data_IF_030932978149
#
_entry.id   IF_030932978149
#
_cell.length_a   1.000
_cell.length_b   1.000
_cell.length_c   1.000
_cell.angle_alpha   90.00
_cell.angle_beta   90.00
_cell.angle_gamma   90.00
#
_symmetry.space_group_name_H-M   'P 1'
#
loop_
_entity.id
_entity.type
_entity.pdbx_description
1 polymer ?
#
# COMPACT_ATOMS: atom_id res chain seq x y z
N UNK A 1 -60.57 -10.67 -23.14
CA UNK A 1 -59.42 -11.25 -23.46
C UNK A 1 -58.99 -12.25 -22.81
N UNK A 2 -58.45 -12.89 -23.98
CA UNK A 2 -58.25 -15.03 -23.32
C UNK A 2 -57.47 -14.84 -22.48
N UNK A 3 -58.24 -15.55 -21.30
CA UNK A 3 -57.32 -17.06 -20.71
C UNK A 3 -56.30 -18.05 -21.37
N UNK A 4 -54.77 -17.86 -21.15
CA UNK A 4 -54.08 -19.54 -21.15
C UNK A 4 -53.32 -19.85 -19.79
N UNK A 5 -53.61 -20.97 -19.23
CA UNK A 5 -53.38 -21.66 -18.43
C UNK A 5 -52.80 -22.99 -18.98
N UNK A 6 -51.07 -23.03 -18.52
CA UNK A 6 -50.93 -24.37 -18.34
C UNK A 6 -49.63 -24.52 -17.31
N UNK A 7 -49.71 -25.09 -16.27
CA UNK A 7 -49.69 -26.45 -16.24
C UNK A 7 -48.21 -26.74 -16.81
N UNK A 8 -46.86 -26.92 -15.97
CA UNK A 8 -47.42 -28.03 -14.42
C UNK A 8 -46.21 -29.13 -14.82
N UNK A 9 -44.74 -29.35 -13.74
CA UNK A 9 -44.59 -30.49 -13.57
C UNK A 9 -42.96 -30.71 -12.79
N UNK A 10 -42.67 -30.84 -11.91
CA UNK A 10 -41.09 -30.64 -11.12
C UNK A 10 -40.66 -31.71 -11.68
N UNK A 11 -39.45 -31.99 -11.94
CA UNK A 11 -38.01 -32.89 -12.33
C UNK A 11 -37.09 -32.20 -11.15
N UNK A 12 -36.96 -32.81 -9.93
CA UNK A 12 -35.81 -32.85 -9.26
C UNK A 12 -34.74 -33.52 -10.13
N UNK A 13 -33.82 -33.37 -10.35
CA UNK A 13 -32.65 -33.96 -11.12
C UNK A 13 -31.24 -34.00 -9.97
N UNK A 14 -31.33 -34.94 -9.49
CA UNK A 14 -30.07 -35.26 -8.30
C UNK A 14 -29.24 -35.63 -9.37
N UNK A 15 -27.97 -35.15 -9.79
CA UNK A 15 -26.59 -35.57 -9.95
C UNK A 15 -25.94 -36.27 -9.38
N UNK A 16 -26.12 -36.81 -8.00
CA UNK A 16 -25.49 -38.13 -7.22
C UNK A 16 -23.64 -37.51 -7.97
N UNK A 17 -22.74 -37.56 -6.71
CA UNK A 17 -22.07 -38.58 -6.67
C UNK A 17 -21.14 -38.93 -7.81
N UNK A 18 -19.88 -38.91 -7.73
CA UNK A 18 -18.62 -39.47 -7.72
C UNK A 18 -17.36 -38.49 -7.11
N UNK A 19 -17.25 -38.55 -5.63
CA UNK A 19 -15.94 -38.73 -4.70
C UNK A 19 -15.02 -39.54 -5.05
N UNK A 20 -13.88 -38.85 -6.07
CA UNK A 20 -12.85 -40.04 -6.90
C UNK A 20 -11.95 -39.60 -6.22
N UNK A 21 -11.88 -40.12 -4.18
CA UNK A 21 -10.91 -40.25 -3.77
C UNK A 21 -10.10 -41.67 -3.97
N UNK A 22 -9.34 -41.43 -4.45
CA UNK A 22 -8.46 -43.57 -4.81
C UNK A 22 -7.13 -42.66 -5.18
N UNK A 23 -6.06 -42.73 -4.43
CA UNK A 23 -4.74 -43.39 -3.51
C UNK A 23 -4.00 -43.04 -4.81
N UNK A 24 -2.99 -41.67 -4.73
CA UNK A 24 -1.65 -42.62 -5.09
C UNK A 24 -0.81 -41.52 -3.90
N UNK A 25 -0.59 -42.35 -2.83
CA UNK A 25 0.58 -41.99 -1.88
C UNK A 25 1.64 -42.53 -2.50
N UNK A 26 2.24 -41.08 -2.88
CA UNK A 26 3.28 -41.06 -3.26
C UNK A 26 4.18 -40.76 -1.78
N UNK A 27 4.70 -41.35 -1.06
CA UNK A 27 5.85 -41.36 0.08
C UNK A 27 6.96 -40.71 -1.43
N UNK A 28 7.10 -39.79 -1.45
CA UNK A 28 8.79 -39.27 -1.65
C UNK A 28 9.62 -38.14 -0.92
N UNK A 29 10.17 -38.74 0.37
CA UNK A 29 11.75 -38.44 0.48
C UNK A 29 11.42 -36.47 0.54
N UNK A 30 11.55 -36.33 2.07
CA UNK A 30 11.53 -34.67 2.21
C UNK A 30 12.35 -34.01 1.63
N UNK A 31 11.73 -32.87 0.54
CA UNK A 31 12.17 -31.80 0.19
C UNK A 31 12.08 -30.92 1.53
N UNK A 32 12.98 -31.00 2.01
CA UNK A 32 13.28 -29.36 2.52
C UNK A 32 12.70 -28.63 1.44
N UNK A 33 11.54 -27.44 2.05
CA UNK A 33 11.92 -26.17 1.04
C UNK A 33 12.27 -25.35 1.58
N UNK A 34 13.43 -25.41 1.27
CA UNK A 34 15.05 -24.38 1.47
C UNK A 34 13.93 -23.16 1.14
N UNK A 35 13.45 -22.29 2.40
CA UNK A 35 13.17 -21.06 1.61
C UNK A 35 13.94 -20.44 1.56
N UNK A 36 14.26 -20.23 0.09
CA UNK A 36 15.09 -19.64 -0.40
C UNK A 36 14.35 -18.20 -0.41
N UNK A 37 15.73 -17.50 -0.86
CA UNK A 37 16.01 -16.00 -0.50
C UNK A 37 14.33 -15.01 -0.84
N UNK A 38 13.30 -15.68 -1.43
CA UNK A 38 12.18 -14.85 -1.75
C UNK A 38 11.17 -14.77 -0.35
N UNK A 39 11.50 -15.43 0.54
CA UNK A 39 10.38 -15.13 1.60
C UNK A 39 10.43 -13.73 1.95
N UNK A 40 11.74 -13.32 2.38
CA UNK A 40 11.72 -11.61 2.71
C UNK A 40 11.50 -10.70 2.04
N UNK A 41 11.22 -11.21 0.54
CA UNK A 41 11.42 -10.44 -0.27
C UNK A 41 9.54 -9.93 -0.18
N UNK A 42 8.37 -11.08 -0.58
CA UNK A 42 7.31 -11.42 -0.37
C UNK A 42 6.74 -10.58 0.86
N UNK A 43 7.27 -10.91 1.98
CA UNK A 43 7.10 -10.27 2.97
C UNK A 43 6.81 -8.93 3.20
N UNK A 44 7.97 -8.02 2.67
CA UNK A 44 8.01 -6.66 2.28
C UNK A 44 6.93 -6.20 1.27
N UNK A 45 6.67 -6.84 0.25
CA UNK A 45 5.66 -6.47 -0.93
C UNK A 45 4.73 -6.39 0.01
N UNK A 46 3.92 -7.95 0.71
CA UNK A 46 2.57 -7.79 1.80
C UNK A 46 2.42 -6.52 2.45
N UNK A 47 3.51 -6.03 3.10
CA UNK A 47 3.50 -4.75 3.75
C UNK A 47 3.63 -3.37 2.88
N UNK A 48 3.84 -3.27 2.36
CA UNK A 48 3.87 -2.74 0.93
C UNK A 48 2.51 -1.92 0.72
N UNK A 49 2.08 -3.46 0.01
CA UNK A 49 0.34 -3.70 -0.47
C UNK A 49 -0.36 -3.03 0.56
N UNK A 50 -0.51 -3.81 2.10
CA UNK A 50 -1.44 -3.35 3.13
C UNK A 50 -1.51 -1.50 3.79
N UNK A 51 -0.10 -1.66 3.35
CA UNK A 51 0.00 0.44 3.40
C UNK A 51 -0.47 1.05 2.41
N UNK A 52 -0.37 0.90 1.42
CA UNK A 52 -0.90 1.50 0.02
C UNK A 52 -2.57 1.49 0.17
N UNK A 53 -2.84 0.35 0.42
CA UNK A 53 -3.99 0.32 0.70
C UNK A 53 -4.94 0.89 1.62
N UNK A 54 -4.35 0.12 2.29
CA UNK A 54 -4.87 1.18 3.93
C UNK A 54 -4.72 2.68 3.85
N UNK A 55 -3.65 3.14 2.85
CA UNK A 55 -3.80 4.75 3.12
C UNK A 55 -4.50 5.25 2.05
N UNK A 56 -4.75 4.17 0.99
CA UNK A 56 -6.29 4.92 -0.28
C UNK A 56 -7.30 4.26 0.59
N UNK A 57 -7.78 3.95 1.51
CA UNK A 57 -9.02 3.56 1.83
C UNK A 57 -9.33 4.63 2.64
N UNK A 58 -8.28 5.15 3.78
CA UNK A 58 -8.37 6.23 4.70
C UNK A 58 -8.27 7.18 4.04
N UNK A 59 -7.97 7.73 2.49
CA UNK A 59 -8.59 9.25 2.29
C UNK A 59 -9.55 8.99 1.34
N UNK A 60 -10.10 7.91 1.41
CA UNK A 60 -11.16 7.62 0.71
C UNK A 60 -12.84 7.71 2.11
N UNK A 61 -12.19 7.29 3.23
CA UNK A 61 -13.43 7.29 4.32
C UNK A 61 -13.55 7.95 5.03
N UNK A 62 -12.20 9.08 5.49
CA UNK A 62 -11.63 10.03 6.39
C UNK A 62 -10.86 10.47 5.89
N UNK A 63 -11.43 11.98 4.84
CA UNK A 63 -10.05 12.71 3.75
C UNK A 63 -9.69 13.45 4.09
N UNK A 64 -10.40 14.32 5.49
CA UNK A 64 -10.06 15.32 6.59
C UNK A 64 -9.19 14.98 7.85
N UNK A 65 -8.91 14.28 7.69
CA UNK A 65 -8.72 13.63 9.50
C UNK A 65 -6.87 14.06 8.99
N UNK A 66 -6.25 14.21 10.14
CA UNK A 66 -5.13 14.55 10.42
C UNK A 66 -4.38 13.32 9.70
N UNK A 67 -2.90 13.33 8.84
CA UNK A 67 -1.94 12.34 8.64
C UNK A 67 -1.29 11.96 9.63
N UNK A 68 -0.80 12.68 10.34
CA UNK A 68 -0.20 12.77 11.69
C UNK A 68 -0.64 11.96 13.20
N UNK A 69 -1.60 11.33 12.83
CA UNK A 69 -2.45 10.65 13.74
C UNK A 69 -2.34 9.09 13.10
N UNK A 70 -1.79 8.86 12.06
CA UNK A 70 -2.34 7.66 11.30
C UNK A 70 -0.98 7.55 10.99
N UNK A 71 0.05 8.20 10.29
CA UNK A 71 1.39 8.15 9.74
C UNK A 71 2.24 9.01 10.77
N UNK A 72 3.58 8.55 10.70
CA UNK A 72 4.70 8.98 11.28
C UNK A 72 5.35 9.82 11.09
N UNK A 73 4.95 11.11 11.74
CA UNK A 73 5.40 12.40 11.77
C UNK A 73 6.50 12.57 10.64
N UNK A 74 7.74 12.07 10.77
CA UNK A 74 9.04 11.71 10.56
C UNK A 74 9.17 11.24 9.43
N UNK A 75 7.76 10.45 8.71
CA UNK A 75 7.86 10.06 7.20
C UNK A 75 6.90 10.78 6.22
N UNK A 76 6.07 11.85 7.33
CA UNK A 76 5.70 12.71 6.09
C UNK A 76 6.11 14.39 6.44
N UNK A 77 7.21 14.38 7.09
CA UNK A 77 8.54 15.46 6.94
C UNK A 77 9.18 15.28 5.71
N UNK A 78 9.80 13.90 5.70
CA UNK A 78 10.97 12.98 4.82
C UNK A 78 9.97 13.47 3.10
N UNK A 79 8.41 12.82 3.18
CA UNK A 79 7.61 12.87 2.43
C UNK A 79 7.58 14.41 1.87
N UNK A 80 7.57 15.14 2.51
CA UNK A 80 7.45 16.58 2.03
C UNK A 80 9.01 17.13 1.53
N UNK A 81 9.84 16.90 2.12
CA UNK A 81 11.40 16.83 2.08
C UNK A 81 12.28 16.51 0.30
N UNK A 82 11.71 15.66 0.13
CA UNK A 82 11.33 14.54 -1.25
C UNK A 82 11.08 15.53 -2.10
N UNK A 83 9.52 15.92 -1.88
CA UNK A 83 9.36 16.57 -3.02
C UNK A 83 9.93 17.87 -3.29
N UNK A 84 9.59 18.42 -2.27
CA UNK A 84 10.30 19.69 -2.33
C UNK A 84 11.82 19.57 -3.10
N UNK A 85 12.74 18.43 -3.33
CA UNK A 85 13.76 18.44 -3.37
C UNK A 85 13.89 17.44 -5.48
N UNK A 86 12.61 16.82 -5.57
CA UNK A 86 11.96 17.11 -6.84
C UNK A 86 11.47 17.97 -7.49
N UNK A 87 12.19 19.46 -7.13
CA UNK A 87 11.52 20.32 -7.97
C UNK A 87 10.05 20.67 -8.19
N UNK A 88 9.22 20.05 -7.45
CA UNK A 88 7.82 20.27 -6.89
C UNK A 88 7.66 21.79 -6.19
N UNK A 89 8.89 22.70 -6.02
CA UNK A 89 8.80 23.98 -5.53
C UNK A 89 7.80 24.71 -4.73
N UNK A 90 6.49 24.65 -6.04
CA UNK A 90 5.54 25.37 -5.82
C UNK A 90 4.64 24.76 -4.91
N UNK A 91 4.73 23.88 -4.61
CA UNK A 91 3.91 23.05 -3.46
C UNK A 91 3.62 23.51 -1.88
N UNK A 92 2.93 24.78 -2.01
CA UNK A 92 2.80 25.08 -0.52
C UNK A 92 2.33 23.76 0.48
N UNK A 93 3.36 23.22 0.75
CA UNK A 93 3.38 22.24 2.14
C UNK A 93 2.69 23.04 3.32
N UNK A 94 1.88 22.05 4.04
CA UNK A 94 1.23 22.28 4.59
C UNK A 94 2.28 21.87 5.76
N UNK A 95 2.38 22.38 7.27
CA UNK A 95 3.01 21.85 8.34
C UNK A 95 3.14 20.59 8.35
N UNK A 96 4.06 19.62 8.69
CA UNK A 96 3.75 18.10 8.86
C UNK A 96 3.10 17.69 9.57
N UNK A 97 2.74 18.56 10.51
CA UNK A 97 1.45 18.19 11.31
C UNK A 97 0.08 18.50 10.95
N UNK A 98 -0.15 19.51 10.17
CA UNK A 98 -1.34 20.15 9.99
C UNK A 98 -1.89 19.44 8.48
N UNK A 99 -0.83 18.55 7.57
CA UNK A 99 -1.34 17.81 6.75
C UNK A 99 -2.29 17.01 6.66
N UNK A 100 -3.23 16.77 5.86
CA UNK A 100 -4.76 15.86 5.87
C UNK A 100 -4.28 14.47 5.19
N UNK A 101 -4.73 13.51 5.86
CA UNK A 101 -4.53 12.15 4.96
C UNK A 101 -4.74 12.11 3.49
N UNK A 102 -5.66 13.06 3.12
CA UNK A 102 -5.95 12.91 1.11
C UNK A 102 -4.90 13.80 0.66
N UNK A 103 -4.00 14.96 1.27
CA UNK A 103 -2.91 15.59 1.06
C UNK A 103 -1.74 14.68 0.77
N UNK A 104 -1.68 14.07 2.38
CA UNK A 104 -0.43 12.96 2.44
C UNK A 104 -0.62 11.92 1.41
N UNK A 105 -1.62 11.45 1.04
CA UNK A 105 -1.78 10.47 0.15
C UNK A 105 -1.35 10.98 -1.12
N UNK A 106 -2.17 11.87 -1.91
CA UNK A 106 -1.65 12.88 -3.05
C UNK A 106 0.05 12.95 -2.97
N UNK A 107 0.92 13.31 -2.25
CA UNK A 107 2.33 13.57 -1.84
C UNK A 107 2.78 12.38 -2.17
N UNK A 108 2.36 11.31 -1.59
CA UNK A 108 2.88 10.24 -2.28
C UNK A 108 2.89 9.45 -3.73
N UNK A 109 2.07 9.54 -3.91
CA UNK A 109 1.78 9.49 -5.54
C UNK A 109 3.06 10.34 -5.96
N UNK A 110 2.58 11.32 -6.23
CA UNK A 110 3.92 12.72 -6.20
C UNK A 110 5.25 12.20 -6.40
N UNK A 111 5.77 11.62 -5.43
CA UNK A 111 6.69 10.63 -5.40
C UNK A 111 7.55 9.96 -6.42
N UNK A 112 6.16 9.12 -6.70
CA UNK A 112 6.46 8.62 -7.85
C UNK A 112 6.20 9.13 -9.52
N UNK A 113 5.96 10.38 -9.70
CA UNK A 113 5.75 11.39 -10.81
C UNK A 113 4.34 11.62 -10.94
N UNK A 114 3.47 11.10 -10.27
CA UNK A 114 2.30 11.50 -9.99
C UNK A 114 1.66 12.81 -10.20
N UNK A 115 1.30 13.66 -11.66
CA UNK A 115 0.44 14.85 -11.54
C UNK A 115 -0.91 14.66 -11.39
N UNK A 116 -1.50 15.66 -10.28
CA UNK A 116 -2.84 15.18 -10.11
C UNK A 116 -3.99 15.70 -11.51
N UNK A 117 -3.87 15.77 -12.59
CA UNK A 117 -4.48 16.03 -13.62
C UNK A 117 -5.97 16.45 -13.34
N UNK A 118 -6.37 17.72 -12.20
CA UNK A 118 -7.67 17.81 -11.95
C UNK A 118 -7.84 17.21 -9.86
N UNK A 119 -9.86 17.11 -10.19
CA UNK A 119 -10.08 16.84 -9.09
C UNK A 119 -9.96 15.24 -9.14
N UNK A 120 -9.20 14.31 -9.39
CA UNK A 120 -9.20 12.49 -9.57
C UNK A 120 -8.32 12.10 -8.67
N UNK A 121 -9.41 12.00 -7.59
CA UNK A 121 -8.51 10.91 -6.42
C UNK A 121 -7.13 9.79 -7.65
N UNK A 122 -6.31 9.34 -6.90
CA UNK A 122 -5.28 8.86 -7.38
C UNK A 122 -5.59 7.59 -7.91
N UNK A 123 -5.64 7.22 -9.19
CA UNK A 123 -6.15 5.94 -10.01
C UNK A 123 -5.19 4.95 -9.78
N UNK A 124 -5.77 3.89 -9.08
CA UNK A 124 -4.79 2.90 -9.16
C UNK A 124 -3.64 2.53 -8.09
N UNK A 125 -3.07 1.27 -8.01
CA UNK A 125 -1.89 1.37 -6.59
C UNK A 125 -0.53 1.57 -7.38
N UNK A 126 -0.20 1.46 -8.58
CA UNK A 126 0.76 1.51 -9.08
C UNK A 126 1.87 2.44 -8.34
N UNK A 127 1.27 3.82 -8.40
CA UNK A 127 2.27 4.63 -8.21
C UNK A 127 2.28 5.43 -6.49
N UNK A 128 0.87 4.78 -6.18
CA UNK A 128 1.27 4.84 -4.23
C UNK A 128 2.07 3.74 -3.62
N UNK A 129 2.33 2.70 -4.65
CA UNK A 129 3.19 1.36 -4.04
C UNK A 129 4.71 2.13 -4.51
N UNK A 130 5.39 2.47 -5.66
CA UNK A 130 6.10 3.32 -5.94
C UNK A 130 6.80 4.10 -4.67
N UNK A 131 5.63 5.30 -4.93
CA UNK A 131 5.72 6.10 -3.89
C UNK A 131 6.10 5.79 -2.45
N UNK A 132 5.51 4.73 -1.86
CA UNK A 132 6.04 4.23 -0.38
C UNK A 132 7.30 2.82 -0.63
N UNK A 133 7.06 2.70 -1.41
CA UNK A 133 9.26 2.04 -2.12
C UNK A 133 10.13 2.77 -1.63
N UNK A 134 9.97 4.08 -1.66
CA UNK A 134 10.95 5.09 -2.09
C UNK A 134 11.10 5.89 -0.68
N UNK A 135 9.95 5.96 -0.24
CA UNK A 135 9.55 6.62 1.24
C UNK A 135 11.15 6.11 2.26
N UNK A 136 10.35 4.90 2.65
CA UNK A 136 11.65 4.11 3.37
C UNK A 136 13.05 4.30 3.31
N UNK A 137 13.88 4.70 2.29
CA UNK A 137 14.87 5.06 2.00
C UNK A 137 15.15 6.34 2.17
N UNK A 138 14.14 7.25 2.31
CA UNK A 138 14.59 8.71 2.78
C UNK A 138 14.82 8.43 3.96
N UNK A 139 13.61 7.67 4.84
CA UNK A 139 13.84 7.72 6.29
C UNK A 139 14.98 7.37 6.81
N UNK A 140 15.55 6.22 5.99
CA UNK A 140 16.61 5.86 6.68
C UNK A 140 17.98 6.26 6.67
N UNK A 141 18.04 7.15 5.24
CA UNK A 141 18.89 8.11 4.98
C UNK A 141 19.20 9.64 6.27
N UNK A 142 17.94 10.05 6.01
CA UNK A 142 17.74 11.34 7.07
C UNK A 142 18.09 10.55 8.48
N UNK A 143 17.46 9.92 9.18
CA UNK A 143 18.22 9.43 10.32
C UNK A 143 19.50 9.07 10.53
N UNK A 144 20.10 8.58 9.64
CA UNK A 144 21.68 8.63 9.31
C UNK A 144 22.15 9.78 9.17
N UNK A 145 21.85 10.20 8.92
CA UNK A 145 22.58 12.48 9.03
C UNK A 145 22.28 12.55 9.65
N UNK A 146 21.07 12.59 10.32
CA UNK A 146 20.85 12.95 12.09
C UNK A 146 22.10 12.59 12.84
N UNK A 147 22.30 11.30 12.69
CA UNK A 147 23.26 10.55 13.96
C UNK A 147 24.55 10.80 13.62
N UNK A 148 24.69 11.18 12.32
CA UNK A 148 25.86 11.89 11.95
C UNK A 148 26.54 13.43 12.73
N UNK A 149 25.53 13.96 12.54
CA UNK A 149 25.59 15.28 13.08
C UNK A 149 25.85 15.66 14.33
N UNK A 150 25.14 14.78 15.45
CA UNK A 150 25.03 14.88 16.69
C UNK A 150 26.44 14.62 17.10
N UNK A 151 26.77 13.50 16.66
CA UNK A 151 28.31 12.82 17.07
C UNK A 151 28.94 13.77 16.52
N UNK A 152 29.33 14.66 15.16
CA UNK A 152 29.94 15.47 15.09
C UNK A 152 29.89 16.41 16.21
N UNK A 153 28.55 17.15 16.57
CA UNK A 153 28.66 18.35 17.41
C UNK A 153 29.00 18.33 18.53
N UNK A 154 29.63 16.60 19.15
CA UNK A 154 30.62 16.13 20.66
C UNK A 154 31.50 16.74 20.38
N UNK A 155 32.45 16.44 19.23
CA UNK A 155 34.09 16.36 19.00
C UNK A 155 34.63 17.60 19.18
N UNK A 156 33.56 19.00 18.76
CA UNK A 156 34.11 20.06 18.88
C UNK A 156 33.77 21.18 19.60
N UNK A 157 33.71 21.02 20.59
CA UNK A 157 33.32 21.71 21.81
C UNK A 157 34.33 22.14 23.10
#
# INVERSE_FOLDING_TARGET
MRFESAGGTRRAGALKSTFGISGVARRSTGTSVRCGRSAPVLSFDAITAWRVFGLQMLAKSDPDELASRIVDPEEIEICQILLISMLYRTLSSPAPHDLIVREHADQVGKLAGFLPTGRQPLRGNRLPWLGMVELPRGVRSIRAYRRLKTTTGEVGG
#
